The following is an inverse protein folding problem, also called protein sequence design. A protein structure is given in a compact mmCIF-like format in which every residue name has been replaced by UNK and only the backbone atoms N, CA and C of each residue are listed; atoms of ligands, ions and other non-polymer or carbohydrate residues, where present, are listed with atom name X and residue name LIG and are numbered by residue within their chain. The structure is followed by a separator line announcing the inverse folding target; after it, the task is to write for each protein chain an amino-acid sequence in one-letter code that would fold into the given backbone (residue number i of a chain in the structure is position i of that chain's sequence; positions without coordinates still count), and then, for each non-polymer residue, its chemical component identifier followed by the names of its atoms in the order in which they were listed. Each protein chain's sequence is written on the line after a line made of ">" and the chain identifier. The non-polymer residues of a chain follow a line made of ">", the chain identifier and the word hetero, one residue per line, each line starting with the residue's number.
data_IF_502208832547
#
_entry.id   IF_502208832547
#
_cell.length_a   1.000
_cell.length_b   1.000
_cell.length_c   1.000
_cell.angle_alpha   90.00
_cell.angle_beta   90.00
_cell.angle_gamma   90.00
#
_symmetry.space_group_name_H-M   'P 1'
#
loop_
_entity.id
_entity.type
_entity.pdbx_description
1 polymer ?
#
# COMPACT_ATOMS: atom_id res chain seq x y z
N UNK A 1 -1.14 -23.67 -18.50
CA UNK A 1 -1.60 -23.08 -17.58
C UNK A 1 -1.05 -21.51 -18.21
N UNK A 2 -1.56 -20.74 -18.79
CA UNK A 2 -1.32 -19.36 -19.56
C UNK A 2 -0.41 -18.40 -18.38
N UNK A 3 0.23 -18.08 -18.12
CA UNK A 3 1.24 -16.97 -17.18
C UNK A 3 0.47 -15.71 -17.67
N UNK A 4 -0.01 -15.18 -16.55
CA UNK A 4 -0.81 -13.67 -16.81
C UNK A 4 0.59 -12.65 -17.06
N UNK A 5 -0.25 -11.83 -17.79
CA UNK A 5 0.86 -10.63 -17.76
C UNK A 5 1.34 -10.06 -16.55
N UNK A 6 2.53 -9.41 -16.02
CA UNK A 6 2.52 -8.37 -14.92
C UNK A 6 1.42 -7.80 -14.75
N UNK A 7 0.85 -6.73 -16.09
CA UNK A 7 0.11 -5.68 -15.52
C UNK A 7 -1.31 -6.86 -15.27
N UNK A 8 -1.79 -7.66 -15.68
CA UNK A 8 -3.41 -8.51 -15.48
C UNK A 8 -3.26 -8.70 -14.10
N UNK A 9 -1.85 -9.39 -13.38
CA UNK A 9 -1.63 -10.13 -12.33
C UNK A 9 -1.63 -8.82 -11.11
N UNK A 10 -1.10 -7.77 -11.15
CA UNK A 10 -1.39 -6.48 -10.50
C UNK A 10 -2.76 -6.04 -10.62
N UNK A 11 -3.63 -6.19 -11.71
CA UNK A 11 -5.40 -5.82 -11.76
C UNK A 11 -5.67 -6.86 -10.97
N UNK A 12 -5.43 -7.82 -11.06
CA UNK A 12 -5.68 -8.88 -10.53
C UNK A 12 -5.92 -8.90 -8.81
N UNK A 13 -5.02 -8.56 -8.13
CA UNK A 13 -4.27 -8.34 -7.06
C UNK A 13 -5.36 -7.26 -6.12
N UNK A 14 -5.54 -5.86 -7.20
CA UNK A 14 -6.16 -5.02 -6.41
C UNK A 14 -7.59 -5.73 -6.73
N UNK A 15 -8.00 -6.42 -7.67
CA UNK A 15 -9.37 -6.92 -7.82
C UNK A 15 -10.32 -7.31 -6.57
N UNK A 16 -9.20 -8.02 -6.35
CA UNK A 16 -9.13 -9.26 -5.33
C UNK A 16 -9.39 -8.55 -3.73
N UNK A 17 -8.80 -7.68 -3.74
CA UNK A 17 -8.98 -6.36 -2.63
C UNK A 17 -10.07 -5.71 -2.74
N UNK A 18 -11.27 -5.09 -4.05
CA UNK A 18 -12.17 -4.69 -4.23
C UNK A 18 -13.26 -5.34 -3.76
N UNK A 19 -13.05 -6.79 -4.45
CA UNK A 19 -14.22 -7.84 -4.16
C UNK A 19 -14.36 -8.08 -2.71
N UNK A 20 -13.58 -8.29 -1.96
CA UNK A 20 -12.76 -9.15 -0.15
C UNK A 20 -13.59 -7.51 -0.24
N UNK A 21 -13.14 -6.05 -0.41
CA UNK A 21 -14.12 -5.31 0.50
C UNK A 21 -15.11 -5.10 0.08
N UNK A 22 -16.28 -4.92 -0.83
CA UNK A 22 -17.18 -5.18 -0.80
C UNK A 22 -18.31 -6.35 -0.06
N UNK A 23 -17.47 -7.77 -0.35
CA UNK A 23 -17.84 -8.69 -0.09
C UNK A 23 -18.11 -8.31 1.61
N UNK A 24 -17.37 -7.46 2.36
CA UNK A 24 -17.22 -7.01 3.70
C UNK A 24 -18.12 -5.75 4.11
N UNK A 25 -18.44 -5.34 2.90
CA UNK A 25 -19.65 -3.58 3.33
C UNK A 25 -18.94 -2.76 3.18
N UNK A 26 -17.32 -2.62 2.56
CA UNK A 26 -16.24 -1.58 3.22
C UNK A 26 -16.72 -0.25 1.30
N UNK A 27 -16.99 -1.09 0.54
CA UNK A 27 -17.23 -0.34 -0.84
C UNK A 27 -18.60 0.61 -0.98
N UNK A 28 -18.69 1.84 -1.67
CA UNK A 28 -19.98 2.45 -1.55
C UNK A 28 -21.23 1.75 -2.93
N UNK A 29 -22.31 1.28 -2.95
CA UNK A 29 -23.23 1.09 -3.42
C UNK A 29 -23.53 2.47 -3.56
N UNK A 30 -23.90 3.06 -4.87
CA UNK A 30 -24.38 4.55 -4.94
C UNK A 30 -25.73 5.06 -4.46
N UNK A 31 -26.03 4.45 -3.84
CA UNK A 31 -27.42 4.62 -3.21
C UNK A 31 -27.29 3.92 -1.87
N UNK A 32 -26.95 4.03 -0.38
CA UNK A 32 -27.47 3.10 0.28
C UNK A 32 -29.28 3.24 0.60
N UNK A 33 -30.13 2.25 0.47
CA UNK A 33 -31.06 2.39 1.37
C UNK A 33 -30.86 2.45 3.01
N UNK A 34 -31.34 3.20 3.43
CA UNK A 34 -31.52 4.09 4.81
C UNK A 34 -32.57 2.04 5.65
N UNK A 35 -32.97 1.42 4.96
CA UNK A 35 -33.65 -0.19 5.54
C UNK A 35 -32.21 -0.80 6.23
N UNK A 36 -32.31 -0.88 6.76
CA UNK A 36 -31.10 -1.79 8.11
C UNK A 36 -31.31 -3.52 7.93
N UNK A 37 -32.84 -3.56 6.88
CA UNK A 37 -32.81 -4.82 6.72
C UNK A 37 -32.74 -5.29 5.43
N UNK A 38 -32.44 -4.24 4.37
CA UNK A 38 -32.19 -4.18 3.15
C UNK A 38 -30.36 -3.96 2.65
N UNK A 39 -29.87 -3.20 4.09
CA UNK A 39 -27.98 -2.96 4.09
C UNK A 39 -27.54 -3.59 5.19
N UNK A 40 -27.26 -4.86 5.05
CA UNK A 40 -26.41 -5.79 5.78
C UNK A 40 -25.45 -4.58 6.19
N UNK A 41 -24.77 -3.89 5.71
CA UNK A 41 -23.77 -3.20 6.06
C UNK A 41 -24.00 -2.32 7.73
N UNK A 42 -25.10 -1.07 7.22
CA UNK A 42 -25.58 -0.62 8.56
C UNK A 42 -26.01 -1.73 9.88
N UNK A 43 -26.81 -2.15 9.48
CA UNK A 43 -26.71 -3.42 10.17
C UNK A 43 -25.25 -4.00 11.26
N UNK A 44 -23.92 -4.17 10.58
CA UNK A 44 -23.14 -4.71 10.93
C UNK A 44 -22.19 -3.23 11.74
N UNK A 45 -22.64 -2.32 11.25
CA UNK A 45 -22.24 -1.10 11.49
C UNK A 45 -22.43 -0.40 13.36
N UNK A 46 -24.24 -0.82 13.04
CA UNK A 46 -24.50 -0.46 14.02
C UNK A 46 -23.92 -1.91 15.34
N UNK A 47 -23.81 -2.96 15.32
CA UNK A 47 -22.98 -3.91 15.92
C UNK A 47 -22.24 -3.98 15.93
N UNK A 48 -21.23 -2.99 15.66
CA UNK A 48 -19.92 -3.07 15.89
C UNK A 48 -19.99 -2.02 16.83
N UNK A 49 -20.64 -0.88 16.69
CA UNK A 49 -20.97 -0.05 17.54
C UNK A 49 -21.50 -0.22 18.93
N UNK A 50 -22.15 -0.98 18.74
CA UNK A 50 -22.57 -1.82 20.15
C UNK A 50 -21.60 -2.49 20.95
N UNK A 51 -20.55 -3.48 19.87
CA UNK A 51 -19.86 -4.06 20.67
C UNK A 51 -18.51 -3.08 21.55
N UNK A 52 -18.41 -2.45 20.54
CA UNK A 52 -17.31 -1.15 21.31
C UNK A 52 -18.19 -0.52 22.33
N UNK A 53 -19.01 -0.02 22.81
CA UNK A 53 -19.80 0.39 23.56
C UNK A 53 -20.08 -0.74 24.67
N UNK A 54 -20.16 -1.53 24.59
CA UNK A 54 -20.31 -2.45 25.56
C UNK A 54 -19.52 -2.94 26.27
N UNK A 55 -17.79 -3.14 25.66
CA UNK A 55 -16.48 -3.03 25.72
C UNK A 55 -16.01 -1.88 26.86
N UNK A 56 -16.69 -1.04 26.39
CA UNK A 56 -16.10 0.29 27.28
C UNK A 56 -16.60 0.60 28.37
N UNK A 57 -18.21 0.06 28.27
CA UNK A 57 -18.83 -0.10 29.76
C UNK A 57 -18.28 -0.99 30.63
N UNK A 58 -17.48 -2.20 29.87
CA UNK A 58 -17.35 -3.21 31.20
C UNK A 58 -15.80 -2.74 31.43
N UNK A 59 -15.00 -2.07 31.05
CA UNK A 59 -13.62 -0.86 31.10
C UNK A 59 -14.78 -0.38 32.45
N UNK A 60 -15.21 0.56 31.97
CA UNK A 60 -15.94 1.75 33.53
C UNK A 60 -15.99 0.89 35.02
N UNK A 61 -16.73 -0.21 34.40
CA UNK A 61 -17.50 -1.19 35.45
C UNK A 61 -16.55 -2.39 36.63
N UNK A 62 -15.61 -2.60 35.20
CA UNK A 62 -14.52 -4.07 36.11
C UNK A 62 -13.36 -3.41 36.17
N UNK A 63 -12.48 -2.98 35.28
CA UNK A 63 -11.60 -3.26 34.99
C UNK A 63 -10.03 -2.05 35.72
N UNK A 64 -10.42 -0.76 36.27
CA UNK A 64 -10.30 -0.20 37.23
C UNK A 64 -9.14 -1.26 38.55
N UNK A 65 -9.47 -2.46 38.95
CA UNK A 65 -8.71 -3.03 39.98
C UNK A 65 -7.57 -3.86 39.14
N UNK A 66 -7.64 -4.48 37.59
CA UNK A 66 -6.55 -5.13 37.32
C UNK A 66 -5.62 -4.67 36.13
N UNK A 67 -4.63 -3.33 35.78
CA UNK A 67 -3.39 -2.52 35.15
C UNK A 67 -3.76 -3.68 33.93
N UNK A 68 -3.07 -5.05 33.88
CA UNK A 68 -3.00 -5.74 32.89
C UNK A 68 -4.17 -6.11 32.00
N UNK A 69 -5.61 -6.36 32.71
CA UNK A 69 -6.38 -6.74 31.82
C UNK A 69 -7.18 -5.35 31.27
N UNK A 70 -6.44 -4.04 32.01
CA UNK A 70 -7.15 -3.02 31.67
C UNK A 70 -6.84 -2.45 29.85
N UNK A 71 -5.41 -2.83 30.18
CA UNK A 71 -3.98 -2.33 28.95
C UNK A 71 -4.46 -3.64 27.43
N UNK A 72 -4.89 -4.92 28.19
CA UNK A 72 -5.23 -5.82 26.91
C UNK A 72 -6.94 -5.20 25.86
N UNK A 73 -7.50 -4.80 26.72
CA UNK A 73 -9.19 -4.19 26.69
C UNK A 73 -8.56 -2.56 26.03
N UNK A 74 -8.07 -1.81 26.47
CA UNK A 74 -7.68 -0.60 25.70
C UNK A 74 -6.62 -1.08 24.17
N UNK A 75 -5.73 -2.48 23.86
CA UNK A 75 -5.12 -2.76 22.71
C UNK A 75 -6.63 -3.20 21.67
N UNK A 76 -7.50 -3.64 22.53
CA UNK A 76 -8.67 -4.31 21.37
C UNK A 76 -9.78 -2.87 21.44
N UNK A 77 -10.15 -2.48 21.89
CA UNK A 77 -10.60 -1.16 21.52
C UNK A 77 -10.16 -0.19 20.60
N UNK A 78 -8.64 -0.07 20.78
CA UNK A 78 -7.84 0.89 20.05
C UNK A 78 -7.58 0.31 18.44
N UNK A 79 -7.44 -1.02 18.49
CA UNK A 79 -7.63 -1.49 17.04
C UNK A 79 -9.23 -1.67 16.24
N UNK A 80 -10.07 -1.73 17.34
CA UNK A 80 -11.62 -1.73 16.52
C UNK A 80 -11.77 -0.17 16.26
N UNK A 81 -11.41 1.00 17.08
CA UNK A 81 -11.81 2.21 16.68
C UNK A 81 -10.79 2.73 15.58
N UNK A 82 -9.76 2.04 15.33
CA UNK A 82 -8.68 2.01 14.23
C UNK A 82 -9.27 1.62 12.77
N UNK A 83 -10.14 0.16 13.03
CA UNK A 83 -10.97 -0.06 11.90
C UNK A 83 -11.98 0.15 11.60
N UNK A 84 -12.94 0.99 12.83
CA UNK A 84 -14.02 2.03 12.37
C UNK A 84 -14.03 2.93 11.89
N UNK A 85 -12.64 3.76 12.37
CA UNK A 85 -12.71 4.75 11.73
C UNK A 85 -12.15 5.01 9.93
N UNK A 86 -11.38 3.66 9.99
CA UNK A 86 -10.82 3.66 8.23
C UNK A 86 -12.28 3.13 7.66
N UNK A 87 -13.29 2.00 8.01
CA UNK A 87 -14.28 1.67 7.33
C UNK A 87 -15.35 3.22 6.81
N UNK A 88 -15.43 4.31 8.48
CA UNK A 88 -16.52 5.48 7.97
C UNK A 88 -15.39 6.39 7.06
N UNK A 89 -14.27 6.65 7.11
CA UNK A 89 -13.37 7.33 6.45
C UNK A 89 -13.77 6.85 4.86
N UNK A 90 -13.61 5.57 4.27
CA UNK A 90 -13.65 5.34 3.19
C UNK A 90 -15.09 5.17 2.44
N UNK A 91 -16.26 4.98 3.61
CA UNK A 91 -17.44 5.30 3.02
C UNK A 91 -17.98 6.91 2.69
N UNK A 92 -17.04 7.73 4.08
CA UNK A 92 -17.83 9.21 3.84
C UNK A 92 -17.07 10.10 2.64
N UNK A 93 -15.83 9.50 2.74
CA UNK A 93 -15.02 10.48 2.30
C UNK A 93 -14.59 10.17 0.31
N UNK A 94 -15.50 8.97 -0.26
CA UNK A 94 -15.21 8.57 -1.26
C UNK A 94 -14.14 8.58 -1.93
N UNK A 95 -13.56 8.03 -0.98
CA UNK A 95 -12.26 7.62 -1.13
C UNK A 95 -11.36 6.63 -2.80
N UNK A 96 -12.95 5.65 -3.02
CA UNK A 96 -13.10 4.99 -4.05
C UNK A 96 -12.39 5.56 -5.38
N UNK A 97 -13.01 6.44 -5.65
CA UNK A 97 -12.58 7.56 -6.96
C UNK A 97 -10.97 7.93 -6.81
N UNK A 98 -10.16 8.35 -5.66
CA UNK A 98 -8.85 8.63 -5.78
C UNK A 98 -8.27 7.26 -5.61
N UNK A 99 -8.92 5.76 -5.00
CA UNK A 99 -8.20 4.72 -5.63
C UNK A 99 -8.27 4.03 -6.22
N UNK A 100 -8.94 4.13 -7.64
CA UNK A 100 -9.60 3.88 -8.39
C UNK A 100 -8.62 4.77 -9.50
N UNK A 101 -8.53 6.01 -9.73
CA UNK A 101 -7.06 6.50 -10.33
C UNK A 101 -5.97 5.83 -10.16
N UNK A 102 -5.68 5.55 -8.75
CA UNK A 102 -4.26 5.36 -8.56
C UNK A 102 -4.09 3.70 -8.89
N UNK A 103 -4.96 3.05 -8.82
CA UNK A 103 -5.36 1.97 -9.80
C UNK A 103 -4.75 2.06 -10.96
N UNK A 104 -5.56 3.12 -11.97
CA UNK A 104 -5.31 2.86 -13.24
C UNK A 104 -4.01 3.48 -13.75
N UNK A 105 -3.76 4.30 -12.76
CA UNK A 105 -2.39 4.44 -13.05
C UNK A 105 -0.88 3.84 -12.79
N UNK A 106 -1.27 2.76 -11.77
CA UNK A 106 -0.24 1.60 -11.65
C UNK A 106 -0.70 0.32 -12.72
N UNK A 107 -1.73 0.56 -13.02
CA UNK A 107 -1.73 -0.85 -14.23
C UNK A 107 -1.18 -0.13 -15.92
N UNK A 108 -1.47 1.03 -15.94
CA UNK A 108 -1.17 1.83 -17.06
C UNK A 108 0.86 1.66 -17.26
N UNK A 109 1.12 2.20 -15.68
CA UNK A 109 2.74 1.83 -15.72
C UNK A 109 3.15 0.52 -16.05
N UNK A 110 2.73 -0.49 -15.84
CA UNK A 110 3.03 -1.78 -15.80
C UNK A 110 3.14 -2.29 -17.49
N UNK A 111 1.69 -2.03 -17.93
CA UNK A 111 1.49 -1.71 -19.33
C UNK A 111 2.18 -1.45 -19.89
N UNK A 112 3.13 -0.14 -19.77
CA UNK A 112 4.15 0.57 -20.71
C UNK A 112 5.40 -0.33 -20.36
N UNK A 113 5.80 -0.62 -19.27
CA UNK A 113 6.81 -1.18 -18.93
C UNK A 113 7.25 -2.43 -19.03
N UNK A 114 5.77 -3.09 -19.32
CA UNK A 114 6.10 -4.62 -19.61
C UNK A 114 6.65 -5.19 -20.82
N UNK A 115 7.14 -4.38 -21.79
CA UNK A 115 7.48 -4.08 -23.19
C UNK A 115 8.69 -4.54 -23.68
N UNK A 116 9.53 -4.00 -22.52
CA UNK A 116 11.27 -4.17 -22.04
C UNK A 116 11.29 -5.69 -21.18
N UNK A 117 11.88 -6.31 -21.46
CA UNK A 117 11.86 -7.69 -20.80
C UNK A 117 12.76 -7.34 -19.58
N UNK A 118 13.86 -6.51 -19.55
CA UNK A 118 14.65 -5.71 -18.41
C UNK A 118 13.74 -5.49 -17.62
N UNK A 119 12.92 -4.43 -17.69
CA UNK A 119 11.72 -3.87 -16.86
C UNK A 119 10.38 -5.25 -16.31
N UNK A 120 10.50 -6.14 -17.08
CA UNK A 120 9.41 -7.39 -16.49
C UNK A 120 9.61 -7.79 -15.98
N UNK A 121 11.27 -8.01 -15.94
CA UNK A 121 11.69 -9.16 -14.80
C UNK A 121 11.73 -8.67 -13.70
N UNK A 122 11.44 -7.05 -13.15
CA UNK A 122 11.65 -5.77 -12.58
C UNK A 122 10.89 -6.28 -11.72
N UNK A 123 9.27 -5.92 -12.77
CA UNK A 123 7.79 -6.11 -12.19
C UNK A 123 7.32 -7.13 -12.13
N UNK A 124 7.82 -8.16 -12.76
CA UNK A 124 7.60 -9.70 -11.63
C UNK A 124 8.11 -10.07 -10.39
N UNK A 125 9.66 -9.79 -10.25
CA UNK A 125 10.10 -9.72 -9.22
C UNK A 125 9.25 -9.57 -8.17
N UNK A 126 9.27 -8.13 -8.07
CA UNK A 126 8.03 -7.13 -7.57
C UNK A 126 6.58 -7.83 -7.25
N UNK A 127 5.98 -8.54 -7.83
CA UNK A 127 4.98 -8.66 -7.62
C UNK A 127 5.05 -9.76 -7.14
N UNK A 128 6.11 -11.23 -7.29
CA UNK A 128 6.44 -11.93 -6.25
C UNK A 128 6.41 -11.75 -5.28
N UNK A 129 7.46 -10.55 -4.62
CA UNK A 129 7.67 -9.89 -3.22
C UNK A 129 6.14 -9.60 -2.64
N UNK A 130 5.96 -9.27 -3.42
CA UNK A 130 4.29 -8.29 -2.74
C UNK A 130 3.40 -9.41 -2.58
N UNK A 131 2.70 -10.31 -3.21
CA UNK A 131 2.17 -11.51 -3.03
C UNK A 131 2.80 -12.09 -1.66
N UNK A 132 3.94 -12.35 -1.85
CA UNK A 132 4.24 -12.91 -0.34
C UNK A 132 4.40 -11.98 0.66
N UNK A 133 4.55 -10.92 0.76
CA UNK A 133 4.49 -10.29 1.74
C UNK A 133 2.93 -10.50 2.44
N UNK A 134 2.03 -10.33 1.11
CA UNK A 134 0.69 -10.72 1.93
C UNK A 134 0.32 -11.69 2.22
N UNK A 135 0.51 -12.49 1.74
CA UNK A 135 0.28 -14.23 2.37
C UNK A 135 1.13 -14.32 4.08
N UNK A 136 2.18 -13.69 3.64
CA UNK A 136 2.99 -13.59 5.24
C UNK A 136 2.35 -13.33 6.38
N UNK A 137 1.91 -11.53 5.87
CA UNK A 137 0.90 -11.01 6.62
C UNK A 137 -0.43 -11.86 7.12
N UNK A 138 -1.12 -12.24 6.17
CA UNK A 138 -2.48 -13.39 6.54
C UNK A 138 -2.29 -13.88 7.28
N UNK A 139 -1.11 -14.88 7.22
CA UNK A 139 -0.69 -15.86 8.01
C UNK A 139 -0.25 -15.26 9.43
N UNK A 140 0.55 -14.26 9.38
CA UNK A 140 0.63 -13.85 11.19
C UNK A 140 -0.38 -13.36 11.23
N UNK A 141 -1.07 -12.66 10.56
CA UNK A 141 -1.99 -12.05 12.00
C UNK A 141 -3.39 -13.26 11.92
N UNK A 142 -3.92 -14.06 11.53
CA UNK A 142 -4.35 -15.51 11.51
C UNK A 142 -3.98 -16.10 12.54
N UNK A 143 -2.73 -16.58 12.92
CA UNK A 143 -2.22 -17.22 13.83
C UNK A 143 -2.38 -16.23 14.96
N UNK A 144 -1.57 -15.25 15.24
CA UNK A 144 -1.58 -14.40 16.21
C UNK A 144 -3.36 -14.32 16.61
N UNK A 145 -4.38 -13.97 15.99
CA UNK A 145 -5.75 -14.18 16.44
C UNK A 145 -6.01 -15.49 17.16
N UNK A 146 -5.54 -16.64 16.38
CA UNK A 146 -6.03 -17.72 16.83
C UNK A 146 -5.34 -18.29 18.44
N UNK A 147 -3.78 -17.48 18.45
CA UNK A 147 -3.18 -17.74 19.34
C UNK A 147 -4.21 -17.17 20.78
N UNK A 148 -4.21 -16.31 20.79
CA UNK A 148 -4.68 -15.44 21.70
C UNK A 148 -5.93 -15.77 22.34
N UNK A 149 -6.97 -16.44 21.32
CA UNK A 149 -8.04 -17.16 21.96
C UNK A 149 -7.87 -18.58 22.52
N UNK A 150 -6.59 -19.51 21.86
CA UNK A 150 -6.53 -20.96 22.29
C UNK A 150 -5.60 -20.48 24.29
N UNK A 151 -4.42 -19.12 23.80
CA UNK A 151 -4.50 -18.60 25.03
C UNK A 151 -4.89 -18.96 26.16
N UNK A 152 -6.14 -17.51 25.77
CA UNK A 152 -7.37 -17.48 26.70
C UNK A 152 -8.45 -18.51 27.44
N UNK A 153 -8.08 -19.51 26.32
CA UNK A 153 -9.19 -20.76 26.37
C UNK A 153 -8.62 -21.66 27.81
N UNK A 154 -6.99 -21.82 27.33
CA UNK A 154 -6.06 -22.37 28.31
C UNK A 154 -6.29 -21.86 29.92
N UNK A 155 -5.89 -20.42 29.65
CA UNK A 155 -6.10 -19.89 30.79
C UNK A 155 -6.91 -20.23 31.68
N UNK A 156 -7.95 -20.06 30.91
CA UNK A 156 -9.97 -20.53 31.69
C UNK A 156 -9.61 -21.75 32.34
N UNK A 157 -8.81 -22.86 32.05
CA UNK A 157 -9.20 -23.90 31.82
C UNK A 157 -8.16 -23.94 33.19
N UNK A 158 -7.03 -23.60 33.54
CA UNK A 158 -6.33 -23.93 34.39
C UNK A 158 -6.32 -23.31 36.01
N UNK A 159 -7.41 -21.98 35.19
CA UNK A 159 -7.82 -20.88 36.57
C UNK A 159 -8.91 -21.50 37.40
N UNK A 160 -9.71 -22.29 36.22
CA UNK A 160 -11.12 -22.90 37.12
C UNK A 160 -11.69 -21.96 36.85
N UNK A 161 -10.99 -20.40 36.48
CA UNK A 161 -12.11 -19.17 36.21
C UNK A 161 -12.31 -18.85 34.58
N UNK A 162 -13.51 -18.64 34.39
CA UNK A 162 -13.97 -18.08 32.64
C UNK A 162 -13.31 -16.82 32.82
N UNK A 163 -12.18 -16.86 31.97
CA UNK A 163 -11.14 -15.67 31.40
C UNK A 163 -11.64 -15.54 29.91
N UNK A 164 -11.98 -14.07 30.08
CA UNK A 164 -12.48 -13.94 28.89
C UNK A 164 -11.70 -13.07 28.49
N UNK A 165 -10.75 -12.87 26.91
CA UNK A 165 -9.69 -12.04 27.04
C UNK A 165 -10.18 -10.24 26.55
N UNK A 166 -11.65 -9.86 26.64
CA UNK A 166 -11.90 -9.29 26.81
C UNK A 166 -13.28 -9.54 26.93
N UNK A 167 -13.87 -8.91 28.61
CA UNK A 167 -15.25 -8.99 28.70
C UNK A 167 -15.99 -8.19 27.96
N UNK A 168 -17.42 -8.79 27.27
CA UNK A 168 -18.25 -8.27 26.43
C UNK A 168 -19.33 -7.77 27.49
N UNK A 169 -19.86 -6.44 27.97
CA UNK A 169 -20.93 -6.26 29.13
C UNK A 169 -22.33 -6.58 28.06
N UNK A 170 -22.85 -7.61 28.44
CA UNK A 170 -23.89 -7.97 28.29
C UNK A 170 -24.97 -7.81 29.30
N UNK A 171 -26.17 -7.47 29.78
CA UNK A 171 -26.93 -7.24 30.83
C UNK A 171 -27.67 -8.41 30.61
N UNK A 172 -27.98 -9.18 30.14
CA UNK A 172 -28.94 -10.64 30.38
C UNK A 172 -27.97 -11.83 30.14
N UNK A 173 -26.54 -11.68 30.01
CA UNK A 173 -25.82 -13.07 29.86
C UNK A 173 -24.65 -12.96 30.73
N UNK A 174 -24.95 -13.75 32.00
CA UNK A 174 -24.10 -13.73 33.05
C UNK A 174 -22.73 -14.91 32.53
N UNK A 175 -21.19 -13.80 32.12
CA UNK A 175 -20.60 -14.43 31.60
C UNK A 175 -19.47 -15.42 32.52
N UNK A 176 -20.13 -15.10 33.88
CA UNK A 176 -19.93 -16.61 34.73
C UNK A 176 -20.38 -17.98 35.03
N UNK A 177 -21.93 -17.94 33.78
CA UNK A 177 -22.23 -19.36 33.79
C UNK A 177 -21.35 -19.86 32.28
N UNK A 178 -21.04 -21.08 32.25
CA UNK A 178 -20.80 -21.82 31.11
C UNK A 178 -21.01 -21.62 29.74
N UNK A 179 -23.20 -20.93 29.72
CA UNK A 179 -23.69 -20.36 28.30
C UNK A 179 -23.01 -19.33 28.43
N UNK A 180 -23.13 -17.95 29.17
CA UNK A 180 -22.73 -16.72 28.53
C UNK A 180 -21.20 -16.60 28.52
N UNK A 181 -20.50 -17.30 29.32
CA UNK A 181 -19.09 -17.46 28.73
C UNK A 181 -18.29 -17.95 27.10
N UNK A 182 -19.52 -18.97 26.37
CA UNK A 182 -19.60 -19.26 24.91
C UNK A 182 -20.15 -18.37 24.55
N UNK A 183 -21.30 -17.88 24.50
CA UNK A 183 -21.69 -17.05 23.93
C UNK A 183 -20.73 -15.57 24.19
N UNK A 184 -20.35 -15.09 25.05
CA UNK A 184 -19.10 -13.48 24.88
C UNK A 184 -18.51 -14.12 24.07
N UNK A 185 -17.27 -15.39 24.62
CA UNK A 185 -16.51 -15.83 24.28
C UNK A 185 -16.81 -15.68 22.40
N UNK A 186 -17.56 -16.48 21.76
CA UNK A 186 -17.76 -16.93 20.53
C UNK A 186 -18.04 -15.05 19.91
N UNK A 187 -18.87 -14.23 20.20
CA UNK A 187 -19.06 -13.17 19.69
C UNK A 187 -17.47 -12.84 19.60
N UNK A 188 -16.35 -12.30 20.85
CA UNK A 188 -15.51 -12.05 20.54
C UNK A 188 -14.75 -12.35 19.86
N UNK A 189 -14.83 -14.21 19.59
CA UNK A 189 -14.10 -14.20 18.27
C UNK A 189 -14.66 -13.79 17.21
N UNK A 190 -15.71 -13.70 17.05
CA UNK A 190 -15.95 -13.07 15.26
C UNK A 190 -15.94 -12.01 15.48
N UNK A 191 -16.28 -11.38 16.34
CA UNK A 191 -15.54 -9.63 16.27
C UNK A 191 -14.17 -9.36 15.75
N UNK A 192 -13.13 -9.75 16.71
CA UNK A 192 -11.48 -10.27 16.20
C UNK A 192 -11.30 -10.69 15.14
N UNK A 193 -11.94 -11.71 14.34
CA UNK A 193 -12.02 -12.07 13.42
C UNK A 193 -12.20 -11.24 12.10
N UNK A 194 -13.40 -10.65 12.36
CA UNK A 194 -13.78 -9.22 11.38
C UNK A 194 -13.43 -8.73 11.75
N UNK A 195 -12.87 -8.02 12.74
CA UNK A 195 -11.38 -6.58 12.63
C UNK A 195 -10.34 -6.96 11.62
N UNK A 196 -9.39 -8.48 11.47
CA UNK A 196 -8.45 -9.06 10.90
C UNK A 196 -8.98 -8.67 9.38
N UNK A 197 -10.16 -9.55 9.05
CA UNK A 197 -10.51 -9.49 7.39
C UNK A 197 -11.21 -7.87 7.09
N UNK A 198 -11.19 -7.09 7.60
CA UNK A 198 -11.63 -5.61 7.14
C UNK A 198 -10.13 -4.51 7.58
N UNK A 199 -9.46 -5.19 8.52
CA UNK A 199 -8.29 -4.73 8.66
C UNK A 199 -7.56 -4.57 7.14
N UNK A 200 -6.65 -6.27 6.95
CA UNK A 200 -6.08 -6.47 6.33
C UNK A 200 -6.08 -6.33 5.03
N UNK A 201 -7.41 -6.33 4.25
CA UNK A 201 -7.97 -5.40 2.61
C UNK A 201 -6.92 -3.95 2.90
N UNK A 202 -7.48 -3.23 4.13
CA UNK A 202 -6.87 -2.06 4.44
C UNK A 202 -5.81 -1.71 4.40
N UNK A 203 -5.08 -2.03 4.90
CA UNK A 203 -3.84 -2.34 4.98
C UNK A 203 -2.87 -2.66 3.56
N UNK A 204 -3.80 -4.14 3.30
CA UNK A 204 -2.74 -4.86 2.17
C UNK A 204 -3.04 -3.75 1.12
N UNK A 205 -4.12 -2.42 0.52
CA UNK A 205 -4.05 -1.67 -0.66
C UNK A 205 -3.14 -0.90 -0.41
N UNK A 206 -2.15 -0.48 1.07
CA UNK A 206 -1.65 0.21 1.23
C UNK A 206 -0.23 -0.17 0.98
N UNK A 207 -0.03 -0.92 1.71
CA UNK A 207 1.77 -1.68 1.45
C UNK A 207 1.54 -1.86 0.12
N UNK A 208 0.92 -2.59 -0.99
CA UNK A 208 1.13 -3.08 -2.58
C UNK A 208 1.26 -1.68 -2.72
N UNK A 209 0.29 -0.62 -2.78
CA UNK A 209 0.29 0.40 -3.32
C UNK A 209 1.89 1.53 -2.95
N UNK A 210 2.29 1.17 -1.45
CA UNK A 210 3.81 1.35 -1.65
C UNK A 210 4.81 0.33 -2.29
N UNK A 211 4.07 -1.04 -2.05
CA UNK A 211 5.38 -1.43 -2.55
C UNK A 211 5.55 -1.30 -4.51
N UNK A 212 3.96 -0.55 -4.72
CA UNK A 212 4.83 -0.38 -6.01
C UNK A 212 5.67 1.08 -6.67
N UNK A 213 5.70 1.59 -5.60
CA UNK A 213 6.98 2.71 -5.55
C UNK A 213 8.21 2.25 -5.99
N UNK A 214 8.59 1.01 -5.64
CA UNK A 214 10.06 0.39 -5.70
C UNK A 214 10.15 0.23 -7.36
N UNK A 215 9.73 -0.73 -8.01
CA UNK A 215 9.90 -0.92 -9.63
C UNK A 215 9.85 0.41 -10.40
N UNK A 216 8.99 1.67 -10.16
CA UNK A 216 9.16 3.28 -10.52
C UNK A 216 10.58 3.42 -9.99
N UNK A 217 10.82 3.33 -9.12
CA UNK A 217 12.10 3.43 -8.83
C UNK A 217 13.58 3.23 -9.92
N UNK A 218 13.18 1.66 -9.38
CA UNK A 218 14.23 1.22 -10.03
C UNK A 218 14.51 0.75 -11.77
N UNK A 219 12.97 1.26 -12.14
CA UNK A 219 13.18 1.57 -13.54
C UNK A 219 13.71 2.88 -14.13
N UNK A 220 13.49 3.94 -13.44
CA UNK A 220 13.93 5.23 -13.72
C UNK A 220 15.10 5.28 -13.66
N UNK A 221 15.96 4.77 -12.11
CA UNK A 221 17.50 4.73 -12.52
C UNK A 221 18.20 3.90 -13.49
N UNK A 222 17.50 2.67 -14.10
CA UNK A 222 18.03 1.92 -15.30
C UNK A 222 17.68 3.25 -16.62
N UNK A 223 16.47 3.82 -16.38
CA UNK A 223 16.69 4.70 -17.77
C UNK A 223 17.49 5.34 -18.03
N UNK A 224 17.88 6.36 -16.34
CA UNK A 224 19.18 7.13 -16.27
C UNK A 224 20.38 6.69 -16.63
N UNK A 225 20.38 5.19 -16.26
CA UNK A 225 21.76 4.93 -16.74
C UNK A 225 22.21 4.52 -18.32
N UNK A 226 20.85 3.87 -18.89
CA UNK A 226 21.13 3.51 -20.53
C UNK A 226 21.27 4.85 -21.38
N UNK A 227 20.53 6.06 -20.81
CA UNK A 227 20.71 7.10 -20.91
C UNK A 227 22.20 8.16 -20.85
N UNK A 228 22.60 7.81 -19.63
CA UNK A 228 23.53 8.22 -19.82
C UNK A 228 24.93 7.43 -20.23
N UNK A 229 24.72 6.30 -20.55
CA UNK A 229 25.61 5.55 -21.12
C UNK A 229 25.72 5.69 -22.77
N UNK A 230 24.20 5.84 -23.28
CA UNK A 230 23.94 6.68 -24.61
C UNK A 230 25.13 7.76 -25.08
N UNK A 231 24.62 8.92 -24.29
CA UNK A 231 25.73 9.99 -23.94
C UNK A 231 27.14 9.97 -24.44
N UNK A 232 27.60 9.29 -23.49
CA UNK A 232 29.04 8.66 -23.44
C UNK A 232 29.48 8.11 -24.62
N UNK A 233 28.92 7.26 -25.05
CA UNK A 233 29.09 6.53 -26.88
C UNK A 233 29.21 7.77 -27.77
N UNK A 234 27.80 8.29 -27.88
CA UNK A 234 27.60 9.42 -28.55
C UNK A 234 28.73 10.84 -28.52
N UNK A 235 29.49 11.20 -27.38
CA UNK A 235 30.41 11.47 -27.32
C UNK A 235 32.06 10.71 -27.91
N UNK A 236 31.61 9.75 -27.59
CA UNK A 236 32.38 8.96 -28.23
C UNK A 236 32.93 8.92 -29.69
N UNK A 237 31.53 8.33 -30.11
CA UNK A 237 31.64 8.47 -31.51
C UNK A 237 32.27 10.02 -32.22
N UNK A 238 31.48 11.14 -31.66
CA UNK A 238 31.97 12.19 -31.96
C UNK A 238 33.54 12.69 -31.89
N UNK A 239 33.96 12.48 -31.03
CA UNK A 239 35.63 12.46 -31.15
C UNK A 239 35.88 11.57 -32.11
N UNK A 240 35.81 10.54 -32.61
CA UNK A 240 36.18 9.95 -33.60
C UNK A 240 36.17 10.65 -34.67
N UNK A 241 34.27 10.71 -35.48
CA UNK A 241 34.50 11.89 -36.62
C UNK A 241 35.72 12.29 -36.58
N UNK A 242 35.10 13.39 -35.72
CA UNK A 242 36.22 14.85 -35.94
C UNK A 242 38.08 14.43 -35.66
N UNK A 243 38.44 13.36 -35.39
CA UNK A 243 39.89 13.12 -35.38
C UNK A 243 39.67 12.67 -37.08
N UNK A 244 38.99 11.80 -38.33
CA UNK A 244 38.82 11.25 -39.38
C UNK A 244 38.73 12.67 -40.14
N UNK A 245 38.48 14.11 -39.95
CA UNK A 245 38.61 14.95 -41.46
C UNK A 245 39.19 15.97 -40.65
N UNK A 246 40.47 16.06 -40.35
CA UNK A 246 41.33 17.29 -39.95
C UNK A 246 42.93 16.29 -40.91
N UNK A 247 43.22 16.12 -41.41
CA UNK A 247 44.26 16.05 -42.41
C UNK A 247 44.10 17.68 -43.18
N UNK A 248 44.78 18.96 -41.99
CA UNK A 248 45.22 19.87 -42.42
C UNK A 248 45.90 20.17 -43.58
N UNK A 249 45.24 20.34 -45.00
CA UNK A 249 45.98 20.49 -45.95
C UNK A 249 46.77 22.13 -45.57
N UNK A 250 47.60 21.75 -45.59
CA UNK A 250 48.59 23.50 -45.27
C UNK A 250 48.20 24.30 -46.47
N UNK A 251 47.91 25.70 -45.86
CA UNK A 251 47.33 26.42 -47.32
C UNK A 251 48.95 26.80 -47.44
N UNK A 252 48.90 27.28 -49.15
CA UNK A 252 50.29 27.74 -49.71
C UNK A 252 50.48 29.22 -48.90
N UNK A 253 51.92 29.49 -48.56
CA UNK A 253 52.14 30.46 -47.93
C UNK A 253 52.40 31.58 -49.07
N UNK A 254 51.82 32.05 -49.77
CA UNK A 254 52.20 33.44 -50.58
C UNK A 254 50.87 34.58 -50.11
N UNK A 255 49.97 34.21 -49.57
CA UNK A 255 49.62 35.21 -49.29
C UNK A 255 49.21 36.41 -47.83
N UNK A 256 50.38 35.87 -47.33
CA UNK A 256 50.05 36.61 -46.28
C UNK A 256 51.12 38.14 -45.69
N UNK A 257 51.53 38.64 -46.75
CA UNK A 257 52.83 39.27 -46.85
C UNK A 257 51.79 40.92 -47.50
N UNK A 258 50.29 40.56 -47.95
CA UNK A 258 50.18 41.52 -48.96
C UNK A 258 48.74 42.22 -48.15
N UNK A 259 48.23 41.48 -46.83
CA UNK A 259 47.55 42.03 -45.76
C UNK A 259 47.72 43.07 -45.15
N UNK A 260 49.62 42.61 -44.90
CA UNK A 260 49.84 43.60 -43.87
C UNK A 260 50.34 45.15 -44.26
N UNK A 261 50.15 45.29 -45.41
CA UNK A 261 50.52 47.00 -45.35
C UNK A 261 49.23 47.57 -45.31
N UNK A 262 47.93 47.30 -46.23
CA UNK A 262 46.50 47.71 -45.61
C UNK A 262 46.30 47.92 -44.77
N UNK A 263 46.07 47.37 -43.44
CA UNK A 263 46.17 47.87 -41.67
C UNK A 263 46.84 49.00 -41.45
N UNK A 264 47.82 49.39 -41.83
CA UNK A 264 48.57 50.21 -41.10
C UNK A 264 48.51 52.14 -42.07
N UNK A 265 47.76 51.86 -43.15
CA UNK A 265 46.69 53.34 -43.68
C UNK A 265 45.81 53.64 -43.31
N UNK A 266 44.82 53.00 -42.60
CA UNK A 266 43.90 53.05 -41.81
C UNK A 266 43.60 53.45 -40.83
N UNK A 267 44.91 53.47 -39.92
CA UNK A 267 44.49 53.91 -38.67
C UNK A 267 45.17 55.36 -38.41
N UNK A 268 45.59 56.12 -39.48
CA UNK A 268 46.14 57.35 -39.50
C UNK A 268 45.42 58.91 -40.00
N UNK A 269 44.14 58.29 -40.39
CA UNK A 269 43.10 58.83 -40.83
C UNK A 269 41.41 59.17 -39.87
N UNK A 270 41.68 58.52 -38.93
CA UNK A 270 40.35 58.70 -37.43
C UNK A 270 41.32 59.43 -36.27
N UNK A 271 42.26 60.47 -36.50
CA UNK A 271 42.37 61.35 -35.85
C UNK A 271 43.07 63.09 -36.25
N UNK A 272 42.26 63.29 -37.17
CA UNK A 272 42.12 64.93 -37.57
C UNK A 272 40.41 65.55 -37.88
#
# INVERSE_FOLDING_TARGET
>A
MFKKSPSEEVHYQFEFFNKFSEIYGIRHQERPSFNPYQNPRLFLMAFLGYLEQAMAFNRIYESLNNIGEFCCLLAIESLGINVAVRYMCKIIMKDDENFRKMLENVKNFYEREEQSEQYRHILETNLKLSNFLLKALTIFFFNLCMFLHVLAFVSSWFSGRFLLVAPIYMPWIDPNTLFGYTISSSILFLFTMWIFVVFLPSEGIVIMSALQTIPMGQIFILKLKIFGDELIESKKSLKKTNFVNVKLTEPPTSTLMEQKSNLNQRHDQKFQ
#
